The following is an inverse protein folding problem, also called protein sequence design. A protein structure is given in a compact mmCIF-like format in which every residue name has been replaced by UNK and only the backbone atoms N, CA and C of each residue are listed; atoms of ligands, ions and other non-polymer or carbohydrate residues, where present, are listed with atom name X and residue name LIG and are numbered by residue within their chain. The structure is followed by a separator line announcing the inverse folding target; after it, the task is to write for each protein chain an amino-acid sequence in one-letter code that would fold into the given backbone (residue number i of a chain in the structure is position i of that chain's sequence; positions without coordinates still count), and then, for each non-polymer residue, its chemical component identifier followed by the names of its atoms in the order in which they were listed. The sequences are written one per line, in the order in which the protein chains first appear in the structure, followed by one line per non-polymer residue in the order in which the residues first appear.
data_IF_298117135141
#
_entry.id   IF_298117135141
#
_cell.length_a   1.000
_cell.length_b   1.000
_cell.length_c   1.000
_cell.angle_alpha   90.00
_cell.angle_beta   90.00
_cell.angle_gamma   90.00
#
_symmetry.space_group_name_H-M   'P 1'
#
loop_
_entity.id
_entity.type
_entity.pdbx_description
1 polymer ?
#
# COMPACT_ATOMS: atom_id res chain seq x y z
N UNK A 1 -17.75 -18.47 -40.64
CA UNK A 1 -18.04 -17.67 -39.30
C UNK A 1 -16.47 -18.06 -38.40
N UNK A 2 -15.80 -17.35 -38.47
CA UNK A 2 -14.14 -17.45 -37.37
C UNK A 2 -14.96 -17.84 -36.23
N UNK A 3 -14.60 -18.54 -35.06
CA UNK A 3 -15.33 -18.29 -33.47
C UNK A 3 -14.65 -16.98 -33.08
N UNK A 4 -15.59 -16.23 -32.59
CA UNK A 4 -15.34 -15.40 -32.11
C UNK A 4 -13.75 -15.90 -31.01
N UNK A 5 -12.88 -14.61 -30.82
CA UNK A 5 -11.93 -14.72 -29.78
C UNK A 5 -12.51 -14.55 -28.73
N UNK A 6 -11.74 -15.84 -27.44
CA UNK A 6 -12.29 -15.08 -26.29
C UNK A 6 -11.21 -13.84 -25.88
N UNK A 7 -12.16 -12.92 -25.40
CA UNK A 7 -11.58 -11.49 -25.27
C UNK A 7 -11.17 -11.51 -23.69
N UNK A 8 -10.30 -10.66 -23.33
CA UNK A 8 -10.67 -10.13 -22.06
C UNK A 8 -11.52 -9.46 -21.27
N UNK A 9 -12.19 -9.10 -22.37
CA UNK A 9 -13.50 -8.53 -21.69
C UNK A 9 -14.56 -9.73 -21.36
N UNK A 10 -14.49 -11.00 -22.31
CA UNK A 10 -15.43 -11.92 -22.33
C UNK A 10 -15.39 -13.05 -20.97
N UNK A 11 -13.65 -13.01 -21.31
CA UNK A 11 -13.04 -13.95 -20.03
C UNK A 11 -13.76 -13.60 -18.93
N UNK A 12 -13.85 -11.97 -18.14
CA UNK A 12 -14.01 -11.23 -16.69
C UNK A 12 -15.63 -11.68 -16.83
N UNK A 13 -16.18 -11.15 -17.81
CA UNK A 13 -17.69 -11.48 -17.79
C UNK A 13 -18.00 -12.83 -17.30
N UNK A 14 -17.26 -13.98 -17.77
CA UNK A 14 -17.58 -15.74 -17.85
C UNK A 14 -17.23 -15.48 -16.13
N UNK A 15 -15.76 -14.99 -15.87
CA UNK A 15 -15.28 -15.50 -14.69
C UNK A 15 -16.50 -14.55 -13.32
N UNK A 16 -16.90 -13.61 -13.82
CA UNK A 16 -17.86 -13.00 -12.75
C UNK A 16 -19.14 -13.58 -12.51
N UNK A 17 -18.99 -14.29 -13.86
CA UNK A 17 -20.79 -14.85 -13.72
C UNK A 17 -20.70 -16.04 -13.15
N UNK A 18 -19.99 -17.11 -12.73
CA UNK A 18 -19.06 -17.84 -12.14
C UNK A 18 -19.12 -17.38 -10.66
N UNK A 19 -18.22 -16.49 -10.15
CA UNK A 19 -18.11 -15.68 -9.29
C UNK A 19 -19.09 -15.52 -8.30
N UNK A 20 -20.22 -15.31 -9.09
CA UNK A 20 -21.52 -14.84 -8.33
C UNK A 20 -22.62 -16.07 -8.49
N UNK A 21 -22.06 -17.33 -8.38
CA UNK A 21 -22.74 -19.00 -8.19
C UNK A 21 -23.32 -19.68 -9.53
N UNK A 22 -23.29 -19.00 -11.06
CA UNK A 22 -23.60 -19.47 -12.28
C UNK A 22 -22.77 -20.84 -12.22
N UNK A 23 -23.02 -22.02 -11.64
CA UNK A 23 -22.48 -23.20 -12.02
C UNK A 23 -22.47 -23.53 -13.46
N UNK A 24 -23.44 -23.09 -14.33
CA UNK A 24 -23.46 -23.68 -15.47
C UNK A 24 -23.63 -22.56 -16.98
N UNK A 25 -22.50 -21.79 -17.17
CA UNK A 25 -22.65 -20.52 -17.13
C UNK A 25 -22.80 -21.09 -19.18
N UNK A 26 -22.89 -22.16 -19.67
CA UNK A 26 -22.85 -22.43 -20.96
C UNK A 26 -23.35 -21.95 -21.83
N UNK A 27 -24.73 -22.08 -21.50
CA UNK A 27 -26.40 -20.96 -22.44
C UNK A 27 -26.06 -20.02 -22.44
N UNK A 28 -25.68 -19.34 -21.09
CA UNK A 28 -25.30 -18.04 -21.03
C UNK A 28 -24.68 -17.04 -21.62
N UNK A 29 -23.26 -18.08 -21.91
CA UNK A 29 -22.42 -17.32 -22.85
C UNK A 29 -22.77 -17.78 -24.52
N UNK A 30 -23.09 -18.40 -24.45
CA UNK A 30 -23.81 -18.94 -25.95
C UNK A 30 -24.97 -17.70 -25.87
N UNK A 31 -26.26 -17.21 -25.62
CA UNK A 31 -26.71 -16.45 -25.48
C UNK A 31 -26.19 -14.65 -25.35
N UNK A 32 -25.40 -14.39 -24.39
CA UNK A 32 -24.65 -13.27 -24.19
C UNK A 32 -23.96 -12.58 -25.31
N UNK A 33 -23.28 -13.63 -25.83
CA UNK A 33 -21.89 -13.61 -26.73
C UNK A 33 -22.11 -13.70 -28.30
N UNK A 34 -23.49 -14.36 -28.47
CA UNK A 34 -23.96 -14.69 -29.78
C UNK A 34 -23.01 -15.82 -30.15
N UNK A 35 -22.55 -17.05 -29.61
CA UNK A 35 -21.67 -17.73 -29.87
C UNK A 35 -22.64 -19.56 -29.88
N UNK A 36 -21.86 -20.39 -30.77
CA UNK A 36 -22.35 -21.71 -30.47
C UNK A 36 -22.03 -22.15 -28.91
N UNK A 37 -22.99 -23.18 -28.74
CA UNK A 37 -22.67 -23.42 -27.21
C UNK A 37 -21.19 -24.46 -27.51
N UNK A 38 -21.17 -24.97 -28.71
CA UNK A 38 -19.69 -25.55 -28.77
C UNK A 38 -18.38 -24.49 -28.66
N UNK A 39 -18.56 -23.63 -28.91
CA UNK A 39 -17.36 -22.37 -28.56
C UNK A 39 -17.49 -21.99 -27.06
N UNK A 40 -18.57 -22.01 -26.68
CA UNK A 40 -18.82 -21.73 -25.34
C UNK A 40 -18.59 -22.63 -24.41
N UNK A 41 -18.36 -23.72 -24.88
CA UNK A 41 -17.38 -25.17 -24.09
C UNK A 41 -16.37 -24.80 -24.58
N UNK A 42 -15.69 -24.36 -25.22
CA UNK A 42 -13.96 -24.19 -25.47
C UNK A 42 -13.67 -23.30 -24.76
N UNK A 43 -14.55 -22.38 -24.44
CA UNK A 43 -13.70 -20.99 -23.82
C UNK A 43 -14.14 -21.92 -22.68
N UNK A 44 -14.78 -22.36 -21.94
CA UNK A 44 -15.16 -22.63 -20.90
C UNK A 44 -14.05 -24.27 -20.24
N UNK A 45 -13.58 -24.71 -21.31
CA UNK A 45 -12.37 -25.82 -21.33
C UNK A 45 -10.69 -24.71 -21.05
N UNK A 46 -10.90 -23.70 -21.90
CA UNK A 46 -9.54 -22.60 -22.01
C UNK A 46 -9.46 -22.22 -20.69
N UNK A 47 -10.49 -21.58 -19.97
CA UNK A 47 -10.31 -20.98 -18.42
C UNK A 47 -10.20 -21.95 -17.89
N UNK A 48 -10.37 -23.15 -17.60
CA UNK A 48 -10.21 -24.58 -16.95
C UNK A 48 -9.05 -24.99 -16.89
N UNK A 49 -8.19 -24.94 -18.47
CA UNK A 49 -6.57 -25.19 -18.82
C UNK A 49 -6.03 -23.95 -18.29
N UNK A 50 -6.13 -23.04 -18.12
CA UNK A 50 -5.59 -21.91 -17.66
C UNK A 50 -5.59 -21.38 -16.54
N UNK A 51 -6.59 -22.47 -14.85
CA UNK A 51 -6.59 -22.93 -14.01
C UNK A 51 -7.60 -21.53 -13.04
N UNK A 52 -7.90 -21.10 -14.47
CA UNK A 52 -8.94 -19.67 -13.70
C UNK A 52 -10.44 -20.36 -12.91
N UNK A 53 -10.45 -21.01 -13.77
CA UNK A 53 -12.27 -22.06 -13.66
C UNK A 53 -11.53 -23.58 -13.21
N UNK A 54 -12.37 -24.09 -12.38
CA UNK A 54 -12.52 -25.73 -12.09
C UNK A 54 -13.48 -26.59 -12.37
N UNK A 55 -13.67 -27.68 -13.12
CA UNK A 55 -15.15 -28.38 -13.59
C UNK A 55 -15.38 -29.51 -12.80
N UNK A 56 -16.13 -29.67 -11.80
CA UNK A 56 -16.33 -31.14 -11.98
C UNK A 56 -17.77 -32.06 -12.67
N UNK A 57 -18.21 -32.93 -12.86
CA UNK A 57 -19.07 -33.62 -13.15
C UNK A 57 -18.57 -34.25 -14.21
N UNK A 58 -19.54 -35.62 -14.67
CA UNK A 58 -18.62 -35.82 -16.21
C UNK A 58 -19.73 -35.64 -17.24
N UNK A 59 -20.83 -36.17 -16.85
CA UNK A 59 -21.94 -35.51 -18.04
C UNK A 59 -22.54 -34.41 -18.11
N UNK A 60 -22.45 -33.46 -16.55
CA UNK A 60 -23.11 -32.19 -16.44
C UNK A 60 -21.99 -31.56 -15.45
N UNK A 61 -21.23 -31.09 -16.36
CA UNK A 61 -20.04 -29.92 -15.51
C UNK A 61 -20.83 -29.20 -15.19
N UNK A 62 -20.36 -28.91 -13.80
CA UNK A 62 -20.65 -27.96 -12.98
C UNK A 62 -19.28 -26.62 -12.58
N UNK A 63 -18.89 -25.84 -12.77
CA UNK A 63 -17.90 -24.52 -12.44
C UNK A 63 -17.98 -24.07 -11.52
N UNK A 64 -16.68 -23.63 -10.73
CA UNK A 64 -16.14 -23.26 -9.62
C UNK A 64 -15.17 -22.29 -9.94
N UNK A 65 -14.49 -21.25 -9.54
CA UNK A 65 -13.22 -20.19 -9.63
C UNK A 65 -12.23 -21.22 -9.42
N UNK A 66 -11.50 -21.16 -9.96
CA UNK A 66 -10.30 -21.73 -9.63
C UNK A 66 -9.30 -21.59 -8.64
N UNK A 67 -8.12 -21.96 -8.71
CA UNK A 67 -6.99 -21.71 -7.96
C UNK A 67 -6.42 -20.70 -7.90
N UNK A 68 -6.14 -20.29 -9.53
CA UNK A 68 -5.34 -19.03 -10.37
C UNK A 68 -6.68 -18.28 -10.72
N UNK A 69 -6.27 -17.04 -10.53
CA UNK A 69 -7.65 -15.91 -11.48
C UNK A 69 -6.23 -14.75 -11.69
N UNK A 70 -6.50 -14.30 -12.79
CA UNK A 70 -6.34 -12.98 -12.95
C UNK A 70 -7.36 -11.93 -13.64
N UNK A 71 -7.73 -11.20 -12.74
CA UNK A 71 -8.96 -9.80 -13.09
C UNK A 71 -8.22 -8.81 -13.19
N UNK A 72 -8.49 -7.50 -14.30
CA UNK A 72 -8.16 -6.48 -14.33
C UNK A 72 -9.11 -5.35 -15.15
N UNK A 73 -9.29 -4.67 -14.66
CA UNK A 73 -10.41 -3.54 -15.43
C UNK A 73 -10.30 -2.01 -14.74
N UNK A 74 -10.45 -1.00 -15.69
CA UNK A 74 -10.41 0.12 -15.78
C UNK A 74 -12.08 0.98 -14.91
N UNK A 75 -11.79 1.80 -14.34
CA UNK A 75 -12.84 2.37 -13.64
C UNK A 75 -13.09 3.83 -13.78
N UNK A 76 -13.82 4.65 -14.19
CA UNK A 76 -13.61 6.27 -13.68
C UNK A 76 -13.81 6.80 -12.53
N UNK A 77 -12.42 7.66 -11.67
CA UNK A 77 -12.63 8.09 -11.07
C UNK A 77 -13.43 9.13 -10.09
N UNK A 78 -14.41 9.96 -11.30
CA UNK A 78 -15.67 10.44 -10.65
C UNK A 78 -16.54 10.17 -10.13
N UNK A 79 -17.12 10.85 -9.03
CA UNK A 79 -18.35 9.96 -8.59
C UNK A 79 -18.33 8.14 -7.92
N UNK A 80 -16.85 7.94 -7.95
CA UNK A 80 -16.28 6.60 -7.33
C UNK A 80 -16.89 6.12 -5.85
N UNK A 81 -17.36 4.75 -5.92
CA UNK A 81 -18.08 4.53 -4.44
C UNK A 81 -17.09 3.28 -4.05
N UNK A 82 -15.86 3.55 -3.03
CA UNK A 82 -15.11 2.33 -2.95
C UNK A 82 -15.55 1.21 -2.62
N UNK A 83 -16.24 1.23 -1.41
CA UNK A 83 -17.34 0.50 -1.02
C UNK A 83 -18.31 -0.36 -2.10
N UNK A 84 -18.91 -0.41 -3.12
CA UNK A 84 -19.58 -0.44 -3.90
C UNK A 84 -18.49 -0.93 -5.22
N UNK A 85 -17.63 -0.58 -5.21
CA UNK A 85 -16.59 -1.41 -5.93
C UNK A 85 -16.28 -2.22 -5.80
N UNK A 86 -15.54 -2.30 -4.63
CA UNK A 86 -15.16 -3.49 -3.27
C UNK A 86 -16.01 -4.90 -3.96
N UNK A 87 -17.72 -4.42 -3.43
CA UNK A 87 -18.72 -5.95 -3.53
C UNK A 87 -19.23 -5.82 -4.89
N UNK A 88 -18.99 -5.28 -5.74
CA UNK A 88 -19.17 -5.54 -7.23
C UNK A 88 -18.17 -6.45 -7.96
N UNK A 89 -16.90 -6.12 -7.52
CA UNK A 89 -15.56 -6.57 -8.34
C UNK A 89 -14.75 -6.83 -8.11
N UNK A 90 -14.43 -7.17 -6.71
CA UNK A 90 -13.61 -7.69 -5.91
C UNK A 90 -14.13 -8.83 -4.86
N UNK A 91 -15.09 -8.76 -4.13
CA UNK A 91 -15.51 -9.41 -2.95
C UNK A 91 -16.01 -10.57 -3.62
N UNK A 92 -16.55 -10.57 -4.75
CA UNK A 92 -16.70 -11.90 -5.03
C UNK A 92 -16.22 -13.20 -5.30
N UNK A 93 -14.99 -12.49 -5.98
CA UNK A 93 -13.91 -14.00 -6.45
C UNK A 93 -12.74 -13.69 -4.92
N UNK A 94 -12.97 -13.49 -3.86
CA UNK A 94 -12.16 -13.91 -2.33
C UNK A 94 -13.22 -14.62 -1.58
N UNK A 95 -14.07 -15.48 -2.09
CA UNK A 95 -15.24 -16.69 -1.52
C UNK A 95 -14.23 -17.37 -0.87
N UNK A 96 -13.34 -17.78 -0.79
CA UNK A 96 -12.09 -18.83 -0.48
C UNK A 96 -11.43 -18.41 0.02
N UNK A 97 -11.47 -17.05 0.31
CA UNK A 97 -9.92 -16.34 0.76
C UNK A 97 -10.54 -16.19 2.45
N UNK A 98 -9.41 -16.90 3.53
CA UNK A 98 -9.56 -16.24 4.76
C UNK A 98 -10.50 -15.15 5.41
N UNK A 99 -11.62 -15.06 6.39
CA UNK A 99 -12.09 -13.46 6.92
C UNK A 99 -11.16 -12.91 7.31
N UNK A 100 -10.56 -13.09 7.98
CA UNK A 100 -9.12 -11.84 8.22
C UNK A 100 -7.86 -11.71 7.23
N UNK A 101 -7.86 -12.48 6.03
CA UNK A 101 -7.07 -12.28 4.93
C UNK A 101 -7.96 -11.07 4.13
N UNK A 102 -9.38 -11.53 3.56
CA UNK A 102 -10.32 -10.80 3.05
C UNK A 102 -10.67 -9.02 3.90
N UNK A 103 -11.19 -9.29 5.11
CA UNK A 103 -10.69 -7.92 5.88
C UNK A 103 -9.39 -7.08 5.53
N UNK A 104 -8.14 -7.46 5.61
CA UNK A 104 -7.13 -6.89 5.51
C UNK A 104 -7.10 -6.45 4.22
N UNK A 105 -7.60 -7.50 3.10
CA UNK A 105 -7.46 -6.63 1.70
C UNK A 105 -8.83 -5.76 1.20
N UNK A 106 -9.74 -5.95 1.89
CA UNK A 106 -10.65 -4.74 1.82
C UNK A 106 -10.63 -3.46 1.93
N UNK A 107 -9.87 -3.46 3.03
CA UNK A 107 -9.31 -1.84 4.05
C UNK A 107 -8.24 -1.62 3.02
N UNK A 108 -7.10 -1.72 2.97
CA UNK A 108 -6.33 -1.56 1.85
C UNK A 108 -6.55 -1.60 0.47
N UNK A 109 -7.59 -2.04 0.31
CA UNK A 109 -8.21 -1.67 -1.74
C UNK A 109 -9.49 -0.31 -1.26
N UNK A 110 -10.28 -0.25 -0.24
CA UNK A 110 -11.08 1.02 0.18
C UNK A 110 -9.76 2.36 0.42
N UNK A 111 -9.08 2.14 1.15
CA UNK A 111 -7.60 3.41 1.25
C UNK A 111 -7.07 3.63 0.33
N UNK A 112 -6.63 2.59 -0.72
CA UNK A 112 -5.83 2.93 -1.59
C UNK A 112 -6.93 3.71 -2.86
N UNK A 113 -7.95 2.79 -3.49
CA UNK A 113 -9.33 3.99 -3.98
C UNK A 113 -9.46 4.96 -3.58
N UNK A 114 -9.80 5.38 -2.71
CA UNK A 114 -10.20 6.64 -1.76
C UNK A 114 -8.60 7.52 -1.79
N UNK A 115 -7.54 6.97 -1.64
CA UNK A 115 -6.53 8.06 -2.04
C UNK A 115 -6.80 8.16 -3.65
N UNK A 116 -6.66 7.54 -3.98
CA UNK A 116 -7.05 8.18 -5.66
C UNK A 116 -7.88 8.45 -6.35
N UNK A 117 -9.26 8.96 -5.61
CA UNK A 117 -10.58 9.77 -5.33
C UNK A 117 -10.08 11.04 -5.41
N UNK A 118 -9.53 11.17 -3.91
CA UNK A 118 -9.33 12.54 -2.97
C UNK A 118 -7.92 13.15 -3.42
N UNK A 119 -7.20 12.54 -3.62
CA UNK A 119 -6.03 13.19 -3.89
C UNK A 119 -5.30 12.98 -5.40
N UNK A 120 -5.59 12.14 -6.33
CA UNK A 120 -4.58 11.72 -7.63
C UNK A 120 -4.87 13.25 -8.68
N UNK A 121 -6.35 13.60 -8.27
CA UNK A 121 -6.51 14.25 -9.24
C UNK A 121 -6.31 13.99 -11.15
N UNK A 122 -6.63 12.34 -11.18
CA UNK A 122 -6.87 11.50 -12.35
C UNK A 122 -7.98 11.62 -12.61
N UNK A 123 -8.14 10.60 -13.61
CA UNK A 123 -9.48 10.48 -14.48
C UNK A 123 -9.87 9.01 -14.44
N UNK A 124 -8.91 7.96 -14.52
CA UNK A 124 -9.20 6.97 -14.58
C UNK A 124 -8.51 5.80 -13.66
N UNK A 125 -9.06 4.99 -13.04
CA UNK A 125 -8.31 3.78 -12.19
C UNK A 125 -8.51 2.55 -12.73
N UNK A 126 -6.75 1.96 -12.98
CA UNK A 126 -7.00 0.54 -13.27
C UNK A 126 -6.83 -0.40 -11.83
N UNK A 127 -7.77 -1.16 -12.11
CA UNK A 127 -7.57 -2.18 -11.14
C UNK A 127 -6.82 -3.75 -11.05
N UNK A 128 -6.42 -4.34 -10.97
CA UNK A 128 -6.09 -5.54 -10.82
C UNK A 128 -5.55 -6.61 -9.38
N UNK A 129 -6.66 -7.57 -9.82
CA UNK A 129 -6.39 -8.65 -9.00
C UNK A 129 -5.82 -10.00 -9.19
N UNK A 130 -4.98 -10.43 -8.59
CA UNK A 130 -4.35 -11.88 -8.39
C UNK A 130 -4.59 -12.41 -7.50
N UNK A 131 -5.46 -13.55 -8.20
CA UNK A 131 -5.05 -14.09 -6.77
C UNK A 131 -4.44 -16.04 -7.52
N UNK A 132 -3.79 -16.69 -6.33
CA UNK A 132 -3.24 -17.72 -6.61
C UNK A 132 -3.19 -18.90 -5.63
N UNK A 133 -2.67 -20.21 -5.02
CA UNK A 133 -3.01 -21.05 -3.90
C UNK A 133 -2.61 -20.46 -2.63
N UNK A 134 -1.46 -19.66 -3.20
CA UNK A 134 -0.57 -18.71 -1.95
C UNK A 134 -1.00 -17.26 -1.67
N UNK A 135 -1.21 -16.91 -2.60
CA UNK A 135 -1.11 -15.11 -1.88
C UNK A 135 -2.71 -14.68 -2.97
N UNK A 136 -3.03 -13.10 -2.46
CA UNK A 136 -3.68 -12.29 -2.73
C UNK A 136 -3.50 -11.16 -3.13
N UNK A 137 -3.19 -10.76 -4.67
CA UNK A 137 -2.29 -9.39 -4.74
C UNK A 137 -3.23 -8.88 -5.56
N UNK A 138 -3.17 -7.12 -5.03
CA UNK A 138 -4.12 -6.50 -5.70
C UNK A 138 -3.24 -5.31 -5.76
N UNK A 139 -3.45 -4.76 -7.21
CA UNK A 139 -2.66 -3.30 -7.57
C UNK A 139 -3.77 -2.22 -8.45
N UNK A 140 -3.45 -1.11 -7.43
CA UNK A 140 -4.00 0.09 -8.05
C UNK A 140 -3.65 1.22 -8.64
N UNK A 141 -3.89 1.77 -9.80
CA UNK A 141 -2.83 2.36 -10.64
C UNK A 141 -3.75 3.51 -10.98
N UNK A 142 -3.96 5.07 -10.56
CA UNK A 142 -4.34 6.10 -10.88
C UNK A 142 -3.38 6.84 -11.92
N UNK A 143 -4.33 7.66 -13.01
CA UNK A 143 -3.34 8.67 -14.26
C UNK A 143 -3.34 9.93 -13.71
N UNK A 144 -3.09 10.12 -12.62
CA UNK A 144 -3.37 11.67 -11.78
C UNK A 144 -1.63 12.08 -11.89
N UNK A 145 -1.48 12.96 -10.74
CA UNK A 145 -0.15 13.89 -10.18
C UNK A 145 0.72 13.35 -9.83
N UNK A 146 0.69 11.82 -9.26
CA UNK A 146 1.94 11.13 -8.61
C UNK A 146 1.65 11.59 -6.71
N UNK A 147 1.80 11.00 -5.93
CA UNK A 147 1.95 10.85 -4.65
C UNK A 147 2.96 11.56 -4.50
N UNK A 148 4.29 11.09 -3.81
CA UNK A 148 5.21 12.02 -3.96
C UNK A 148 5.19 13.03 -4.37
N UNK A 149 5.28 13.96 -5.41
CA UNK A 149 5.26 15.47 -5.63
C UNK A 149 4.08 15.43 -5.19
N UNK A 150 3.10 15.28 -4.99
CA UNK A 150 1.82 16.02 -4.17
C UNK A 150 2.24 15.98 -2.66
N UNK A 151 2.85 14.93 -2.04
CA UNK A 151 3.82 15.27 -0.70
C UNK A 151 4.54 16.47 -0.92
N UNK A 152 5.38 16.64 -2.15
CA UNK A 152 6.61 17.68 -2.07
C UNK A 152 6.44 19.22 -1.84
N UNK A 153 5.38 19.09 -2.60
CA UNK A 153 4.78 20.55 -3.72
C UNK A 153 3.77 20.59 -2.21
N UNK A 154 3.14 20.10 -1.38
CA UNK A 154 2.07 20.57 -0.07
C UNK A 154 3.67 20.66 1.10
N UNK A 155 4.47 20.24 1.24
CA UNK A 155 5.00 20.36 2.09
C UNK A 155 6.61 21.21 1.90
N UNK A 156 6.79 21.91 0.81
CA UNK A 156 7.70 22.42 -0.17
C UNK A 156 9.31 21.97 0.11
N UNK A 157 9.24 20.56 0.16
CA UNK A 157 10.11 20.03 0.51
C UNK A 157 11.45 20.24 -1.10
N UNK A 158 12.85 20.11 -0.28
CA UNK A 158 13.77 20.32 -1.24
C UNK A 158 14.11 19.19 -2.12
N UNK A 159 13.91 17.79 -1.98
CA UNK A 159 13.96 16.50 -2.70
C UNK A 159 12.79 15.76 -2.68
N UNK A 160 12.23 15.52 -3.74
CA UNK A 160 11.38 14.52 -3.74
C UNK A 160 10.96 13.39 -3.04
N UNK A 161 12.48 12.68 -2.73
CA UNK A 161 12.95 11.72 -2.19
C UNK A 161 12.55 12.10 -0.44
N UNK A 162 12.44 13.05 -0.25
CA UNK A 162 11.78 12.98 1.09
C UNK A 162 10.73 12.94 1.80
N UNK A 163 9.90 13.26 0.06
CA UNK A 163 8.40 12.64 0.17
C UNK A 163 8.11 11.31 0.91
N UNK A 164 8.92 10.52 0.62
CA UNK A 164 8.72 8.99 0.79
C UNK A 164 8.94 9.08 2.62
N UNK A 165 10.35 9.63 3.35
CA UNK A 165 10.17 9.88 4.34
C UNK A 165 9.05 10.31 5.39
N UNK A 166 8.48 11.20 4.81
CA UNK A 166 6.86 11.85 5.40
C UNK A 166 5.81 10.82 5.38
N UNK A 167 6.22 9.92 3.99
CA UNK A 167 4.60 8.65 4.16
C UNK A 167 5.07 8.11 5.17
N UNK A 168 6.67 7.61 5.25
CA UNK A 168 7.04 6.96 6.54
C UNK A 168 6.51 6.67 7.81
N UNK A 169 6.41 8.39 8.29
CA UNK A 169 6.39 8.72 9.32
C UNK A 169 4.51 8.20 9.62
N UNK A 170 3.78 8.79 8.68
CA UNK A 170 2.35 8.52 8.52
C UNK A 170 1.81 9.79 8.78
N UNK A 171 0.47 9.80 9.09
CA UNK A 171 -0.38 11.12 9.62
C UNK A 171 -0.47 12.47 8.25
N UNK A 172 0.15 11.82 7.28
CA UNK A 172 0.00 12.81 6.60
C UNK A 172 -1.26 13.17 5.39
N UNK A 173 -1.48 13.72 5.76
CA UNK A 173 -2.86 14.44 4.53
C UNK A 173 -3.17 15.93 4.19
N UNK A 174 -3.21 16.10 2.62
CA UNK A 174 -3.69 17.38 2.48
C UNK A 174 -4.97 17.55 2.60
N UNK A 175 -5.71 17.34 3.27
CA UNK A 175 -6.90 17.31 3.61
C UNK A 175 -7.21 17.12 5.06
N UNK A 176 -6.96 17.49 6.10
CA UNK A 176 -6.58 17.00 7.56
C UNK A 176 -8.36 17.28 7.94
N UNK A 177 -9.38 17.88 7.54
CA UNK A 177 -10.40 18.00 7.90
C UNK A 177 -11.37 17.12 7.74
N UNK A 178 -11.02 16.35 6.44
CA UNK A 178 -12.02 14.99 6.35
C UNK A 178 -10.83 13.84 6.67
N UNK A 179 -9.50 13.32 6.24
CA UNK A 179 -8.82 12.43 6.42
C UNK A 179 -7.66 12.66 7.60
N UNK A 180 -7.31 11.73 8.56
CA UNK A 180 -6.39 11.24 9.11
C UNK A 180 -5.07 11.44 8.62
N UNK A 181 -4.92 10.53 7.74
CA UNK A 181 -3.58 10.62 6.81
C UNK A 181 -2.42 9.11 7.46
N UNK A 182 -3.57 8.64 7.43
CA UNK A 182 -2.91 7.55 8.40
C UNK A 182 -3.16 6.08 7.02
N UNK A 183 -3.97 6.09 6.70
CA UNK A 183 -4.21 5.03 5.59
C UNK A 183 -3.57 4.28 4.63
N UNK A 184 -2.34 4.77 4.40
CA UNK A 184 -1.19 3.96 3.74
C UNK A 184 -0.19 3.98 4.98
N UNK A 185 0.07 4.83 5.61
CA UNK A 185 0.84 4.28 6.79
C UNK A 185 0.46 2.47 7.45
N UNK A 186 -0.55 2.67 7.94
CA UNK A 186 -1.77 1.09 8.47
C UNK A 186 -1.73 -0.08 7.20
N UNK A 187 -2.16 0.71 5.83
CA UNK A 187 -2.28 -0.40 4.70
C UNK A 187 -0.68 -0.95 4.52
N UNK A 188 0.48 -0.19 4.27
CA UNK A 188 1.68 -0.88 4.38
C UNK A 188 2.31 -1.90 5.35
N UNK A 189 1.68 -1.87 6.24
CA UNK A 189 2.22 -2.63 7.55
C UNK A 189 0.68 -3.81 7.70
N UNK A 190 -0.25 -3.48 6.82
CA UNK A 190 -1.15 -4.59 6.91
C UNK A 190 -0.78 -6.20 6.12
N UNK A 191 0.14 -5.86 5.16
CA UNK A 191 0.24 -6.19 3.66
C UNK A 191 1.81 -6.81 3.88
N UNK A 192 2.06 -8.19 3.69
CA UNK A 192 3.18 -8.66 3.45
C UNK A 192 4.42 -8.36 2.44
N UNK A 193 4.03 -7.89 1.25
CA UNK A 193 4.77 -6.78 0.47
C UNK A 193 3.47 -5.24 0.07
N UNK A 194 3.89 -4.52 0.27
CA UNK A 194 3.38 -2.60 -0.01
C UNK A 194 4.37 -2.27 -1.24
N UNK A 195 3.82 -1.99 -1.94
CA UNK A 195 5.10 -1.15 -2.51
C UNK A 195 4.12 0.40 -3.17
N UNK A 196 4.63 1.72 -3.83
CA UNK A 196 3.97 2.36 -4.43
C UNK A 196 5.13 3.38 -5.06
N UNK A 197 4.45 3.11 -6.23
CA UNK A 197 5.47 3.82 -7.75
C UNK A 197 4.82 4.68 -7.67
N UNK A 198 5.91 5.93 -7.84
CA UNK A 198 5.14 7.55 -8.56
C UNK A 198 6.70 8.27 -8.89
N UNK A 199 6.64 9.50 -9.47
CA UNK A 199 6.98 10.18 -10.29
C UNK A 199 8.55 9.56 -10.06
N UNK A 200 9.05 8.24 -10.70
CA UNK A 200 10.14 8.01 -10.73
C UNK A 200 10.44 7.16 -9.71
N UNK A 201 10.29 7.23 -8.51
CA UNK A 201 10.36 6.88 -7.17
C UNK A 201 9.69 5.55 -6.84
N UNK A 202 10.47 4.54 -6.23
CA UNK A 202 9.52 3.42 -5.24
C UNK A 202 9.13 3.31 -4.07
N UNK A 203 8.55 3.63 -3.21
CA UNK A 203 8.41 3.54 -1.73
C UNK A 203 8.03 1.55 -1.61
N UNK A 204 8.84 0.91 -1.15
CA UNK A 204 8.19 -0.89 -0.39
C UNK A 204 8.68 -0.68 1.36
N UNK A 205 7.65 -1.48 1.43
CA UNK A 205 7.19 -2.01 2.78
C UNK A 205 7.56 -3.65 2.74
N UNK A 206 8.38 -4.41 3.32
CA UNK A 206 7.75 -5.75 3.62
C UNK A 206 8.38 -6.30 4.50
N UNK A 207 7.44 -6.88 4.78
CA UNK A 207 7.17 -7.37 6.28
C UNK A 207 8.31 -8.87 7.10
N UNK A 208 8.55 -8.41 7.81
CA UNK A 208 9.91 -9.31 8.12
C UNK A 208 11.28 -8.66 8.03
N UNK A 209 10.42 -7.47 6.81
CA UNK A 209 12.33 -6.69 6.84
C UNK A 209 12.09 -5.46 8.07
N UNK A 210 13.45 -5.22 8.01
CA UNK A 210 13.96 -4.26 9.36
C UNK A 210 13.59 -2.64 8.54
N UNK A 211 13.12 -2.28 7.33
CA UNK A 211 13.65 -1.30 6.55
C UNK A 211 12.21 -1.72 5.19
N UNK A 212 11.67 -0.23 5.24
CA UNK A 212 11.16 0.22 4.30
C UNK A 212 11.81 0.94 3.29
N UNK A 213 12.42 0.18 2.08
CA UNK A 213 12.91 0.88 0.66
C UNK A 213 12.80 1.69 -0.03
N UNK A 214 13.50 2.62 -0.26
CA UNK A 214 13.58 3.36 -1.48
C UNK A 214 14.70 2.87 -2.54
N UNK A 215 13.92 3.28 -3.93
CA UNK A 215 14.23 2.93 -4.78
C UNK A 215 14.39 4.14 -5.95
N UNK A 216 14.84 4.27 -6.89
CA UNK A 216 14.88 4.74 -8.07
C UNK A 216 14.46 4.20 -9.02
N UNK A 217 13.63 4.48 -10.16
CA UNK A 217 13.29 3.86 -11.13
C UNK A 217 13.11 4.79 -12.27
N UNK A 218 13.72 4.03 -13.43
CA UNK A 218 13.79 4.60 -14.89
C UNK A 218 12.06 4.91 -15.98
N UNK A 219 11.33 3.99 -14.67
CA UNK A 219 10.01 4.14 -15.59
C UNK A 219 9.20 5.46 -14.77
N UNK A 220 9.64 6.32 -15.93
CA UNK A 220 8.51 7.71 -16.29
C UNK A 220 6.60 6.57 -16.35
N UNK A 221 6.31 7.36 -15.16
CA UNK A 221 5.27 6.60 -15.31
C UNK A 221 4.28 8.41 -14.71
N UNK A 222 3.22 8.52 -14.84
CA UNK A 222 2.09 9.33 -14.64
C UNK A 222 1.20 8.73 -13.58
N UNK A 223 0.64 9.64 -12.74
CA UNK A 223 -0.13 9.08 -11.58
C UNK A 223 0.71 8.23 -10.22
N UNK A 224 0.30 7.40 -9.71
CA UNK A 224 0.47 6.70 -8.75
C UNK A 224 0.36 4.97 -9.07
N UNK A 225 0.79 4.08 -9.01
CA UNK A 225 0.15 2.74 -8.31
C UNK A 225 0.80 2.20 -7.13
N UNK A 226 -0.12 1.18 -6.70
CA UNK A 226 0.24 0.91 -5.65
C UNK A 226 -0.18 -0.78 -5.84
N UNK A 227 0.89 -1.52 -5.49
CA UNK A 227 0.94 -3.05 -5.33
C UNK A 227 0.73 -3.29 -3.78
N UNK A 228 0.21 -4.22 -3.60
CA UNK A 228 -0.23 -4.72 -1.96
C UNK A 228 -0.47 -6.16 -2.31
N UNK A 229 0.34 -7.21 -1.80
CA UNK A 229 0.64 -8.57 -1.84
C UNK A 229 0.17 -9.12 -0.01
N UNK A 230 -0.14 -10.32 -0.16
CA UNK A 230 -0.60 -10.94 1.45
C UNK A 230 -1.13 -12.40 1.35
N UNK A 231 -0.17 -13.25 1.82
CA UNK A 231 -0.62 -14.92 2.37
C UNK A 231 -1.65 -14.81 2.41
N UNK A 232 -2.47 -15.84 1.68
CA UNK A 232 -3.85 -16.73 2.13
C UNK A 232 -3.72 -17.10 3.40
N UNK A 233 -2.86 -17.34 4.09
CA UNK A 233 -2.59 -18.10 5.08
C UNK A 233 -2.54 -17.48 6.41
N UNK A 234 -2.55 -16.01 6.09
CA UNK A 234 -1.56 -15.39 7.08
C UNK A 234 -2.43 -15.07 8.45
N UNK A 235 -2.46 -15.35 9.19
CA UNK A 235 -3.13 -14.97 10.47
C UNK A 235 -3.20 -13.22 10.50
N UNK A 236 -2.60 -12.38 9.76
CA UNK A 236 -2.87 -11.35 10.74
C UNK A 236 -3.54 -10.35 11.03
N UNK A 237 -4.18 -9.79 11.97
CA UNK A 237 -5.64 -8.72 11.57
C UNK A 237 -5.32 -7.56 11.98
N UNK A 238 -5.87 -6.86 11.23
CA UNK A 238 -6.68 -5.24 11.17
C UNK A 238 -5.88 -4.68 12.46
N UNK A 239 -6.26 -5.16 13.69
CA UNK A 239 -6.39 -4.51 15.11
C UNK A 239 -4.78 -4.64 15.53
N UNK A 240 -4.65 -5.87 15.60
CA UNK A 240 -2.82 -6.23 16.05
C UNK A 240 -2.05 -5.33 15.24
N UNK A 241 -2.32 -4.85 13.78
CA UNK A 241 -1.42 -3.91 13.31
C UNK A 241 -1.51 -2.85 14.36
N UNK A 242 -3.18 -1.70 13.93
CA UNK A 242 -3.60 -0.57 14.74
C UNK A 242 -2.76 -0.59 16.27
N UNK A 243 -2.99 -1.89 17.03
CA UNK A 243 -2.32 -1.71 18.72
C UNK A 243 -0.89 -1.61 18.66
N UNK A 244 -0.25 -1.52 17.74
CA UNK A 244 1.61 -1.66 17.63
C UNK A 244 2.02 -0.03 17.70
N UNK A 245 1.06 0.94 16.94
CA UNK A 245 1.23 1.98 16.77
C UNK A 245 0.05 3.13 17.96
N UNK A 246 -0.46 2.22 18.67
CA UNK A 246 -1.47 3.13 19.79
C UNK A 246 -0.83 2.68 20.79
N UNK A 247 -0.29 3.74 22.16
CA UNK A 247 -0.10 4.13 23.59
C UNK A 247 -0.89 2.74 24.40
N UNK A 248 -0.88 2.37 25.35
CA UNK A 248 -1.14 1.82 25.79
C UNK A 248 -2.64 2.03 26.75
N UNK A 249 -3.83 1.45 26.34
CA UNK A 249 -4.74 2.01 26.35
C UNK A 249 -5.29 3.26 25.66
N UNK A 250 -4.82 3.88 24.99
CA UNK A 250 -5.34 4.28 23.86
C UNK A 250 -5.45 4.06 22.23
N UNK A 251 -6.69 4.49 21.49
CA UNK A 251 -7.17 3.90 20.37
C UNK A 251 -6.51 5.23 19.31
N UNK A 252 -5.44 5.99 19.94
CA UNK A 252 -4.67 6.96 18.97
C UNK A 252 -3.60 6.03 17.89
N UNK A 253 -3.10 6.91 16.86
CA UNK A 253 -1.99 6.57 16.21
C UNK A 253 -1.22 7.79 16.88
N UNK A 254 -0.31 7.62 17.53
CA UNK A 254 0.33 8.57 18.57
C UNK A 254 1.95 8.51 18.54
N UNK A 255 1.92 7.35 18.05
CA UNK A 255 3.54 6.81 18.05
C UNK A 255 3.99 6.71 16.32
N UNK A 256 5.55 7.04 16.52
CA UNK A 256 5.99 6.52 15.08
C UNK A 256 7.53 5.65 14.85
N UNK A 257 7.72 5.31 13.99
CA UNK A 257 9.10 4.89 13.87
C UNK A 257 9.98 5.55 12.73
N UNK A 258 10.81 6.37 12.86
CA UNK A 258 10.92 7.05 11.28
C UNK A 258 12.60 6.81 11.21
N UNK A 259 12.45 5.84 9.77
CA UNK A 259 13.68 5.05 9.32
C UNK A 259 14.95 6.20 8.77
N UNK A 260 15.69 6.73 9.81
CA UNK A 260 16.51 7.49 9.66
C UNK A 260 17.79 7.34 8.28
N UNK A 261 17.43 6.13 7.62
CA UNK A 261 18.48 6.15 6.72
C UNK A 261 17.47 6.32 5.70
N UNK A 262 16.57 6.95 5.92
CA UNK A 262 15.38 7.43 4.22
C UNK A 262 16.04 9.17 3.79
N UNK A 263 16.25 9.34 5.32
CA UNK A 263 16.38 11.06 5.29
C UNK A 263 18.42 10.77 4.56
N UNK A 264 19.03 9.82 4.35
CA UNK A 264 20.32 10.06 3.63
C UNK A 264 20.39 9.95 1.98
N UNK A 265 19.42 11.09 1.72
CA UNK A 265 19.63 11.54 0.13
C UNK A 265 21.14 10.97 -0.16
N UNK A 266 20.83 10.46 -1.26
CA UNK A 266 22.43 10.03 -1.84
C UNK A 266 23.43 9.21 -1.20
N UNK A 267 23.11 8.84 0.05
CA UNK A 267 24.04 8.21 1.40
C UNK A 267 24.63 8.78 1.66
N UNK A 268 24.29 10.32 1.74
CA UNK A 268 24.90 11.27 2.25
C UNK A 268 24.99 11.43 4.47
N UNK A 269 26.24 12.25 4.83
CA UNK A 269 25.99 11.61 6.52
C UNK A 269 25.17 13.05 7.14
N UNK A 270 24.71 12.31 8.57
CA UNK A 270 23.85 13.27 8.61
C UNK A 270 24.53 14.03 9.72
N UNK A 271 25.03 14.77 9.42
CA UNK A 271 25.33 15.90 10.52
C UNK A 271 25.36 17.50 10.44
N UNK A 272 24.39 18.06 9.74
CA UNK A 272 23.68 19.22 9.75
C UNK A 272 22.45 19.43 10.48
N UNK A 273 22.79 20.52 10.66
CA UNK A 273 21.33 21.05 11.40
C UNK A 273 20.10 21.50 10.15
N UNK A 274 20.05 21.65 9.47
CA UNK A 274 19.28 21.76 8.39
C UNK A 274 18.41 20.19 7.66
N UNK A 275 19.83 19.65 7.65
CA UNK A 275 18.81 17.88 7.60
C UNK A 275 18.54 17.44 8.77
N UNK A 276 18.39 17.67 10.20
CA UNK A 276 17.52 17.59 11.37
C UNK A 276 16.24 18.33 10.99
N UNK A 277 15.94 19.33 10.87
CA UNK A 277 14.96 20.12 10.55
C UNK A 277 13.90 19.88 9.91
N UNK A 278 14.62 19.14 8.47
CA UNK A 278 13.66 17.85 7.44
C UNK A 278 13.61 16.74 7.88
N UNK A 279 14.04 16.32 9.12
CA UNK A 279 13.97 15.12 9.85
C UNK A 279 12.30 14.94 11.19
N UNK A 280 12.77 16.38 11.52
CA UNK A 280 12.05 16.61 12.44
C UNK A 280 10.45 17.47 12.06
N UNK A 281 10.76 17.55 10.84
CA UNK A 281 9.46 18.14 10.04
C UNK A 281 8.04 17.20 10.49
N UNK A 282 6.99 17.62 11.27
CA UNK A 282 5.67 17.29 11.52
C UNK A 282 5.94 16.00 13.05
N UNK A 283 7.08 16.42 13.35
CA UNK A 283 7.04 15.27 14.91
C UNK A 283 6.13 15.66 16.22
N UNK A 284 5.90 17.62 16.03
CA UNK A 284 4.17 17.27 16.81
C UNK A 284 3.38 17.21 16.46
N UNK A 285 3.03 15.87 15.60
CA UNK A 285 1.45 15.09 15.25
C UNK A 285 1.97 13.94 15.89
N UNK A 286 2.66 13.74 16.68
CA UNK A 286 2.61 12.25 17.55
C UNK A 286 3.35 12.84 19.01
N UNK A 287 2.65 11.75 19.76
CA UNK A 287 3.36 11.87 21.41
C UNK A 287 4.65 10.82 21.54
N UNK A 288 5.10 9.85 20.63
CA UNK A 288 5.86 9.09 20.38
C UNK A 288 6.56 8.80 19.20
N UNK A 289 7.86 9.48 18.86
CA UNK A 289 8.90 9.09 18.16
C UNK A 289 10.28 8.14 18.01
N UNK A 290 9.93 7.29 17.61
CA UNK A 290 10.73 6.27 17.85
C UNK A 290 12.07 6.51 16.56
N UNK A 291 13.37 7.46 16.50
CA UNK A 291 14.26 7.39 15.30
C UNK A 291 14.89 5.55 15.59
N UNK A 292 14.70 5.43 14.13
CA UNK A 292 15.66 3.81 13.69
C UNK A 292 16.63 4.23 13.04
N UNK A 293 17.79 4.28 13.92
CA UNK A 293 19.09 4.09 13.19
C UNK A 293 19.42 2.88 12.08
N UNK A 294 18.81 2.26 11.85
CA UNK A 294 19.13 0.78 11.19
C UNK A 294 19.93 1.28 10.19
N UNK A 295 21.26 0.90 9.63
CA UNK A 295 21.89 1.21 8.57
C UNK A 295 22.92 2.53 8.27
N UNK A 296 22.33 3.37 9.61
CA UNK A 296 23.30 4.56 9.66
C UNK A 296 24.17 4.70 10.73
N UNK A 297 25.84 4.68 10.24
CA UNK A 297 26.55 4.51 11.27
C UNK A 297 27.16 5.28 11.94
N UNK A 298 26.86 6.68 11.67
CA UNK A 298 27.01 7.80 12.74
C UNK A 298 26.03 9.07 12.30
N UNK A 299 26.25 10.20 13.15
CA UNK A 299 25.29 11.38 12.99
C UNK A 299 26.48 12.56 13.39
N UNK A 300 26.23 13.37 12.86
CA UNK A 300 27.42 15.07 13.65
C UNK A 300 26.50 15.53 14.44
N UNK A 301 27.52 16.18 15.49
CA UNK A 301 27.02 16.87 16.47
C UNK A 301 25.87 17.93 16.32
N UNK A 302 26.11 18.74 15.42
CA UNK A 302 25.07 19.76 14.95
C UNK A 302 23.78 18.61 14.51
N UNK A 303 23.62 17.92 13.98
CA UNK A 303 22.36 16.94 13.57
C UNK A 303 21.77 16.54 15.33
N UNK A 304 22.78 16.25 16.11
CA UNK A 304 22.05 15.44 17.29
C UNK A 304 21.46 16.51 18.21
N UNK A 305 22.10 17.84 17.95
CA UNK A 305 22.09 18.91 18.80
C UNK A 305 20.07 19.76 18.58
N UNK A 306 20.38 19.33 17.34
CA UNK A 306 18.43 20.15 17.05
C UNK A 306 18.21 19.28 16.98
N UNK A 307 18.03 17.94 16.96
CA UNK A 307 16.71 16.89 17.75
C UNK A 307 16.71 16.85 19.06
N UNK A 308 17.99 15.79 19.91
CA UNK A 308 17.23 15.84 21.21
C UNK A 308 17.93 16.98 22.06
N UNK A 309 18.51 18.18 21.43
CA UNK A 309 18.21 19.44 22.39
C UNK A 309 17.14 20.70 22.01
N UNK A 310 17.43 21.14 20.91
CA UNK A 310 16.83 22.34 20.51
C UNK A 310 15.25 21.84 20.23
N UNK A 311 14.86 20.18 19.60
CA UNK A 311 13.42 20.63 19.33
C UNK A 311 12.92 20.08 20.59
N UNK A 312 14.09 19.07 21.12
CA UNK A 312 12.65 18.51 22.61
C UNK A 312 12.73 19.41 23.22
N UNK A 313 13.56 20.33 23.64
CA UNK A 313 13.29 21.48 24.53
C UNK A 313 11.81 22.25 24.03
N UNK A 314 11.77 22.72 22.73
CA UNK A 314 10.88 23.54 22.38
C UNK A 314 9.29 22.65 22.66
N UNK A 315 9.49 20.95 22.14
CA UNK A 315 8.41 20.09 22.29
C UNK A 315 8.60 19.18 23.37
N UNK A 316 8.35 19.57 24.68
CA UNK A 316 8.66 18.58 25.59
C UNK A 316 7.07 17.88 25.84
N UNK A 317 6.35 17.72 25.17
CA UNK A 317 5.07 16.53 24.94
C UNK A 317 5.41 15.71 24.19
N UNK A 318 6.38 16.07 22.66
CA UNK A 318 6.63 14.75 22.28
C UNK A 318 8.35 14.12 22.66
N UNK A 319 7.84 12.64 23.27
CA UNK A 319 8.84 11.51 23.78
C UNK A 319 9.66 11.09 22.73
N UNK A 320 11.00 11.48 22.46
CA UNK A 320 12.21 10.85 21.16
C UNK A 320 12.83 9.93 21.68
N UNK A 321 12.75 8.90 21.45
CA UNK A 321 13.69 7.78 21.38
C UNK A 321 14.41 7.55 19.84
N UNK A 322 15.59 6.41 20.39
CA UNK A 322 16.14 5.70 19.46
C UNK A 322 16.33 4.57 19.84
N UNK A 323 16.29 3.75 17.93
CA UNK A 323 16.27 2.47 18.08
C UNK A 323 17.48 1.89 17.61
N UNK A 324 17.94 0.69 17.41
CA UNK A 324 19.06 0.22 16.91
C UNK A 324 20.31 1.25 16.49
N UNK A 325 20.84 2.28 17.51
CA UNK A 325 21.88 3.37 17.31
C UNK A 325 22.95 2.33 17.60
N UNK A 326 23.95 3.09 16.81
CA UNK A 326 25.04 2.66 17.29
C UNK A 326 25.98 3.02 18.59
N UNK A 327 27.17 2.82 19.01
CA UNK A 327 27.42 3.14 20.44
C UNK A 327 28.13 4.86 19.85
N UNK A 328 28.64 4.96 18.31
CA UNK A 328 28.77 6.49 18.45
C UNK A 328 28.06 7.16 18.33
N UNK A 329 26.69 6.59 17.56
CA UNK A 329 25.29 7.59 17.64
C UNK A 329 24.84 8.00 19.02
N UNK A 330 24.82 6.89 20.14
CA UNK A 330 24.38 6.93 21.50
C UNK A 330 24.66 8.19 22.24
N UNK A 331 26.36 7.86 22.11
CA UNK A 331 27.78 8.71 22.55
C UNK A 331 27.05 10.30 22.08
N UNK A 332 26.73 10.88 20.94
CA UNK A 332 26.12 11.25 20.55
C UNK A 332 24.76 12.26 20.92
N UNK A 333 24.31 11.41 21.13
CA UNK A 333 22.66 11.68 22.02
C UNK A 333 22.65 12.06 22.96
N UNK A 334 23.27 11.20 23.84
CA UNK A 334 23.68 11.76 25.02
C UNK A 334 24.87 12.75 25.49
N UNK A 335 25.77 13.89 24.43
CA UNK A 335 26.30 14.14 24.48
C UNK A 335 25.31 15.32 24.18
N UNK A 336 23.86 15.55 23.08
CA UNK A 336 23.12 16.64 22.99
C UNK A 336 22.20 16.70 24.25
N UNK A 337 21.63 15.81 24.77
CA UNK A 337 20.84 16.02 26.13
C UNK A 337 21.51 16.53 27.13
N UNK A 338 22.83 16.45 27.52
CA UNK A 338 23.49 16.76 28.59
C UNK A 338 23.99 18.17 28.38
N UNK A 339 23.83 18.83 27.44
CA UNK A 339 25.42 19.85 27.19
C UNK A 339 23.97 21.27 27.54
N UNK A 340 24.10 21.51 29.00
CA UNK A 340 23.24 22.94 29.42
C UNK A 340 24.25 24.04 28.36
N UNK A 341 23.26 24.93 28.14
CA UNK A 341 23.69 26.15 27.79
C UNK A 341 23.80 26.98 29.11
N UNK A 342 24.94 27.43 29.89
CA UNK A 342 25.23 28.21 30.50
C UNK A 342 24.45 29.61 29.98
#
# INVERSE_FOLDING_TARGET
MRPSALTSETRLAIIERVARGDTNPGSWIADSFHVSRRTASLWLAKLCSEGQLSASGRTRKSYVLGATLSIGFFTQIENLDEHQLWVDRIEPFLGNVPANVRGVCHHGFTEMVNNAHDHSEGTRLWVNLDLTEERVRMVIDDDGVGIFKKIQCALHLPDPRLALLELAKGKFTTDPKNHSGEGIFFTSRMFDDFAVYADGLIFSHQDGTKFDYLFESELARKGSMVAMEIDRQSQRKINDVFFQFAPPNELSFDRTIVPMRMARIGGENLVSRSQAKRVILRFDKFKYVDLDFTGVPSIGQAFADEIFRVYARAHPQVAISCSHATPEIQQMVVRAQTTNVE
#
